data_IF_610977919993
#
_entry.id   IF_610977919993
#
_cell.length_a   1.000
_cell.length_b   1.000
_cell.length_c   1.000
_cell.angle_alpha   90.00
_cell.angle_beta   90.00
_cell.angle_gamma   90.00
#
_symmetry.space_group_name_H-M   'P 1'
#
loop_
_entity.id
_entity.type
_entity.pdbx_description
1 polymer ?
#
# COMPACT_ATOMS: atom_id res chain seq x y z
N UNK A 1 -16.14 -25.31 2.81
CA UNK A 1 -14.51 -24.83 2.83
C UNK A 1 -13.29 -25.69 2.84
N UNK A 2 -12.78 -24.93 1.83
CA UNK A 2 -11.73 -26.06 1.66
C UNK A 2 -10.38 -25.90 2.04
N UNK A 3 -10.04 -25.17 3.23
CA UNK A 3 -8.69 -24.99 4.18
C UNK A 3 -9.07 -24.73 5.79
N UNK A 4 -8.39 -25.06 6.51
CA UNK A 4 -8.15 -25.06 7.69
C UNK A 4 -6.85 -24.89 8.52
N UNK A 5 -6.48 -23.77 9.13
CA UNK A 5 -4.82 -24.33 9.86
C UNK A 5 -4.55 -25.10 10.38
N UNK A 6 -3.34 -25.52 10.02
CA UNK A 6 -2.57 -26.77 10.34
C UNK A 6 -2.58 -27.23 11.33
N UNK A 7 -2.18 -26.87 12.09
CA UNK A 7 -1.85 -26.34 13.89
C UNK A 7 -2.81 -27.49 14.71
N UNK A 8 -3.46 -27.84 14.60
CA UNK A 8 -4.76 -28.82 15.51
C UNK A 8 -4.68 -30.42 15.18
N UNK A 9 -3.49 -31.05 15.28
CA UNK A 9 -3.64 -32.64 15.38
C UNK A 9 -4.12 -33.43 15.58
N UNK A 10 -5.47 -32.88 15.94
CA UNK A 10 -6.68 -33.42 16.60
C UNK A 10 -7.77 -34.02 15.49
N UNK A 11 -8.38 -35.22 15.55
CA UNK A 11 -8.78 -35.84 14.66
C UNK A 11 -10.02 -34.57 14.30
N UNK A 12 -9.88 -34.97 12.65
CA UNK A 12 -11.59 -34.60 11.94
C UNK A 12 -12.64 -33.94 12.62
N UNK A 13 -13.37 -32.88 13.02
CA UNK A 13 -14.32 -32.85 14.23
C UNK A 13 -13.82 -32.39 15.74
N UNK A 14 -12.65 -32.26 15.93
CA UNK A 14 -12.01 -31.99 17.37
C UNK A 14 -11.79 -30.77 17.39
N UNK A 15 -11.59 -30.16 16.20
CA UNK A 15 -10.69 -29.40 15.91
C UNK A 15 -10.76 -27.90 16.70
N UNK A 16 -10.21 -26.74 17.47
CA UNK A 16 -10.20 -25.74 18.22
C UNK A 16 -10.26 -24.46 17.20
N UNK A 17 -11.12 -23.70 16.75
CA UNK A 17 -10.68 -22.91 15.80
C UNK A 17 -10.22 -21.78 16.83
N UNK A 18 -9.08 -21.35 17.07
CA UNK A 18 -8.55 -20.23 17.56
C UNK A 18 -8.40 -18.80 16.70
N UNK A 19 -9.41 -17.80 17.22
CA UNK A 19 -9.74 -16.32 16.90
C UNK A 19 -8.19 -15.77 17.39
N UNK A 20 -7.83 -14.82 16.37
CA UNK A 20 -6.44 -13.68 16.93
C UNK A 20 -6.95 -12.93 18.05
N UNK A 21 -8.38 -12.89 18.48
CA UNK A 21 -8.15 -12.34 19.70
C UNK A 21 -9.29 -12.82 20.40
N UNK A 22 -9.75 -12.62 21.89
CA UNK A 22 -10.24 -12.92 22.95
C UNK A 22 -12.02 -12.46 22.44
N UNK A 23 -12.82 -13.38 22.91
CA UNK A 23 -13.91 -12.94 22.37
C UNK A 23 -14.67 -11.91 23.34
N UNK A 24 -15.06 -10.61 22.71
CA UNK A 24 -15.43 -9.04 23.37
C UNK A 24 -14.54 -8.13 23.65
N UNK A 25 -13.29 -8.72 23.65
CA UNK A 25 -11.97 -8.07 23.73
C UNK A 25 -11.29 -7.36 22.53
N UNK A 26 -10.02 -6.78 22.94
CA UNK A 26 -9.10 -6.90 22.00
C UNK A 26 -7.75 -6.93 22.36
N UNK A 27 -7.56 -8.17 23.47
CA UNK A 27 -6.53 -8.96 23.57
C UNK A 27 -6.43 -9.66 22.48
N UNK A 28 -4.68 -9.49 22.43
CA UNK A 28 -4.40 -10.99 21.76
C UNK A 28 -4.68 -12.35 22.19
N UNK A 29 -5.07 -13.24 21.65
CA UNK A 29 -5.42 -14.60 22.14
C UNK A 29 -3.44 -15.32 22.33
N UNK A 30 -4.02 -15.52 23.63
CA UNK A 30 -2.33 -16.49 24.06
C UNK A 30 -1.72 -17.76 23.53
N UNK A 31 -2.83 -17.94 22.87
CA UNK A 31 -2.88 -19.73 22.15
C UNK A 31 -2.29 -19.49 20.60
N UNK A 32 -2.25 -17.88 19.98
CA UNK A 32 -2.10 -17.43 18.69
C UNK A 32 -0.22 -17.26 19.21
N UNK A 33 0.47 -17.56 17.93
CA UNK A 33 1.12 -16.81 17.85
C UNK A 33 1.58 -15.39 17.95
N UNK A 34 2.22 -14.66 18.30
CA UNK A 34 2.34 -13.50 18.43
C UNK A 34 3.00 -12.54 16.78
N UNK A 35 3.64 -13.19 15.82
CA UNK A 35 3.62 -13.72 14.20
C UNK A 35 2.67 -14.01 13.67
N UNK A 36 1.35 -14.21 13.95
CA UNK A 36 0.54 -15.14 12.81
C UNK A 36 0.12 -13.60 12.53
N UNK A 37 0.25 -13.76 11.17
CA UNK A 37 -0.75 -12.43 10.13
C UNK A 37 -2.47 -13.08 10.33
N UNK A 38 -2.70 -11.62 10.86
CA UNK A 38 -4.09 -10.99 11.26
C UNK A 38 -4.42 -11.08 9.62
N UNK A 39 -5.60 -12.09 9.02
CA UNK A 39 -6.40 -11.52 7.63
C UNK A 39 -7.85 -10.88 8.97
N UNK A 40 -8.29 -9.94 8.37
CA UNK A 40 -9.76 -9.26 8.77
C UNK A 40 -10.39 -9.50 7.49
N UNK A 41 -11.52 -9.29 7.03
CA UNK A 41 -12.83 -8.79 6.43
C UNK A 41 -13.72 -7.69 6.44
N UNK A 42 -13.44 -6.42 6.92
CA UNK A 42 -14.22 -5.09 6.93
C UNK A 42 -15.66 -5.06 6.29
N UNK A 43 -16.69 -5.30 7.03
CA UNK A 43 -17.70 -5.38 5.85
C UNK A 43 -18.52 -3.46 6.06
N UNK A 44 -17.75 -3.08 6.51
CA UNK A 44 -17.99 -1.64 6.47
C UNK A 44 -17.66 -1.03 5.10
N UNK A 45 -16.61 -1.49 4.60
CA UNK A 45 -15.27 -1.26 3.33
C UNK A 45 -16.12 -1.83 2.18
N UNK A 46 -16.09 -1.41 1.15
CA UNK A 46 -16.68 -2.14 -0.20
C UNK A 46 -15.63 -2.47 -0.96
N UNK A 47 -14.82 -1.68 -1.37
CA UNK A 47 -13.69 -1.71 -1.91
C UNK A 47 -12.60 -1.21 -2.02
N UNK A 48 -11.75 -1.94 -0.98
CA UNK A 48 -10.18 -1.32 -0.47
C UNK A 48 -9.71 -2.43 0.26
N UNK A 49 -8.35 -2.50 0.37
CA UNK A 49 -7.56 -3.23 0.93
C UNK A 49 -6.29 -2.84 1.55
N UNK A 50 -5.95 -3.65 2.70
CA UNK A 50 -4.46 -2.89 3.21
C UNK A 50 -3.48 -3.95 3.85
N UNK A 51 -2.44 -4.32 3.79
CA UNK A 51 -1.67 -4.94 4.19
C UNK A 51 0.08 -4.14 5.00
N UNK A 52 -0.13 -5.05 5.91
CA UNK A 52 1.47 -4.54 6.55
C UNK A 52 2.76 -5.35 5.57
N UNK A 53 3.59 -4.53 5.55
CA UNK A 53 4.30 -5.13 3.93
C UNK A 53 5.80 -5.58 4.95
N UNK A 54 5.75 -7.03 4.61
CA UNK A 54 6.89 -8.14 4.87
C UNK A 54 7.00 -8.47 6.53
N UNK A 55 7.90 -9.17 7.20
CA UNK A 55 7.82 -9.58 8.67
C UNK A 55 8.58 -8.01 9.55
N UNK A 56 7.46 -7.92 10.29
CA UNK A 56 7.94 -6.24 11.32
C UNK A 56 8.50 -7.35 12.45
N UNK A 57 9.80 -6.88 13.00
CA UNK A 57 10.25 -7.27 14.13
C UNK A 57 9.76 -6.79 15.81
N UNK A 58 9.73 -7.75 16.81
CA UNK A 58 8.56 -7.36 18.14
C UNK A 58 9.42 -6.04 17.94
N UNK A 59 8.68 -5.38 18.91
CA UNK A 59 8.80 -3.93 19.62
C UNK A 59 9.02 -4.30 20.97
N UNK A 60 8.68 -5.43 21.61
CA UNK A 60 8.64 -5.79 23.07
C UNK A 60 7.48 -5.27 23.78
N UNK A 61 6.50 -4.74 23.47
CA UNK A 61 4.88 -4.14 24.03
C UNK A 61 3.92 -4.72 23.83
N UNK A 62 2.73 -4.40 24.06
CA UNK A 62 1.81 -5.00 23.49
C UNK A 62 1.15 -5.17 22.27
N UNK A 63 1.52 -3.94 21.65
CA UNK A 63 1.73 -4.24 19.81
C UNK A 63 2.14 -4.89 19.34
N UNK A 64 2.90 -5.88 19.96
CA UNK A 64 3.85 -6.96 19.13
C UNK A 64 2.62 -8.32 18.76
N UNK A 65 1.74 -7.92 19.36
CA UNK A 65 0.92 -9.02 18.80
C UNK A 65 -0.50 -8.03 17.92
N UNK A 66 -0.57 -8.94 16.58
CA UNK A 66 -1.16 -8.23 15.62
C UNK A 66 -0.33 -7.57 14.88
N UNK A 67 1.17 -7.38 14.96
CA UNK A 67 1.73 -6.67 14.19
C UNK A 67 2.13 -6.77 12.78
N UNK A 68 1.16 -7.91 12.33
CA UNK A 68 1.13 -8.48 10.99
C UNK A 68 -0.36 -8.34 10.65
N UNK A 69 -0.89 -7.81 9.69
CA UNK A 69 -2.38 -8.01 9.26
C UNK A 69 -2.56 -7.52 8.06
N UNK A 70 -3.45 -7.69 8.00
CA UNK A 70 -4.32 -7.65 5.88
C UNK A 70 -5.77 -7.29 6.28
N UNK A 71 -6.23 -6.07 5.82
CA UNK A 71 -7.67 -6.30 5.72
C UNK A 71 -7.94 -6.02 4.44
N UNK A 72 -9.12 -6.83 4.24
CA UNK A 72 -9.79 -7.23 3.05
C UNK A 72 -11.28 -6.24 3.01
N UNK A 73 -11.92 -5.51 2.05
CA UNK A 73 -12.98 -5.28 2.33
C UNK A 73 -13.80 -6.28 1.66
N UNK A 74 -15.12 -6.51 1.96
CA UNK A 74 -16.56 -7.61 1.23
C UNK A 74 -16.04 -7.81 -0.19
N UNK A 75 -15.96 -6.76 -0.85
CA UNK A 75 -16.08 -7.21 -2.23
C UNK A 75 -14.51 -7.13 -2.83
N UNK A 76 -13.67 -6.84 -2.21
CA UNK A 76 -12.28 -7.26 -2.60
C UNK A 76 -12.23 -8.49 -3.56
N UNK A 77 -11.69 -8.34 -4.64
CA UNK A 77 -11.34 -9.14 -6.20
C UNK A 77 -9.90 -9.87 -5.57
N UNK A 78 -10.16 -10.60 -6.87
CA UNK A 78 -8.53 -11.29 -6.91
C UNK A 78 -7.85 -10.61 -7.04
N UNK A 79 -7.59 -9.39 -7.84
CA UNK A 79 -6.21 -8.82 -7.79
C UNK A 79 -6.50 -8.39 -6.82
N UNK A 80 -7.01 -7.55 -5.96
CA UNK A 80 -6.59 -6.78 -4.88
C UNK A 80 -6.20 -7.40 -3.61
N UNK A 81 -6.60 -8.99 -3.67
CA UNK A 81 -6.29 -9.92 -2.50
C UNK A 81 -4.82 -10.76 -3.02
N UNK A 82 -4.42 -10.39 -4.54
CA UNK A 82 -3.46 -10.55 -4.54
C UNK A 82 -2.15 -9.86 -4.25
N UNK A 83 -3.06 -8.41 -4.61
CA UNK A 83 -1.53 -7.31 -4.44
C UNK A 83 -1.62 -7.29 -3.05
N UNK A 84 -2.25 -7.69 -2.06
CA UNK A 84 -2.31 -7.00 -0.11
C UNK A 84 -1.33 -8.77 -0.46
N UNK A 85 -1.10 -9.56 -0.51
CA UNK A 85 -0.63 -10.82 -0.46
C UNK A 85 0.71 -10.34 -0.85
N UNK A 86 1.01 -10.08 -1.77
CA UNK A 86 2.28 -9.09 -2.01
C UNK A 86 3.26 -8.66 -1.07
N UNK A 87 2.11 -7.52 -0.29
CA UNK A 87 2.87 -6.87 0.64
C UNK A 87 3.12 -7.34 1.76
N UNK A 88 2.25 -8.56 2.23
CA UNK A 88 2.49 -9.53 3.00
C UNK A 88 3.94 -10.12 3.42
N UNK A 89 4.19 -10.39 1.65
CA UNK A 89 5.35 -10.93 1.28
C UNK A 89 6.75 -10.09 1.33
N UNK A 90 6.40 -8.61 1.52
CA UNK A 90 7.60 -7.77 1.35
C UNK A 90 7.30 -6.90 0.24
N UNK A 91 6.71 -7.38 -0.76
CA UNK A 91 6.65 -6.54 -1.49
C UNK A 91 6.16 -5.20 -1.58
N UNK A 92 6.97 -4.11 -2.15
CA UNK A 92 6.45 -2.63 -2.14
C UNK A 92 6.04 -2.28 -3.75
N UNK A 93 5.18 -1.37 -3.66
CA UNK A 93 4.71 -0.33 -4.85
C UNK A 93 5.88 -0.70 -6.02
N UNK A 94 5.39 -1.20 -7.30
CA UNK A 94 6.33 -0.84 -8.04
C UNK A 94 7.18 0.83 -8.57
N UNK A 95 5.87 1.63 -8.57
CA UNK A 95 5.94 2.84 -8.43
C UNK A 95 6.78 3.48 -7.65
N UNK A 96 7.06 3.30 -6.34
CA UNK A 96 8.26 3.34 -5.38
C UNK A 96 9.43 3.14 -5.63
N UNK A 97 10.10 2.17 -6.32
CA UNK A 97 11.23 1.94 -6.73
C UNK A 97 12.75 3.01 -7.05
N UNK A 98 13.60 3.48 -6.84
CA UNK A 98 14.43 3.82 -6.67
C UNK A 98 14.58 4.25 -8.12
N UNK A 99 14.94 3.19 -9.17
CA UNK A 99 15.25 3.73 -10.75
C UNK A 99 13.95 3.71 -11.37
N UNK A 100 12.50 3.71 -10.84
CA UNK A 100 11.43 4.35 -11.56
C UNK A 100 11.68 5.17 -12.72
N UNK A 101 12.04 6.20 -12.81
CA UNK A 101 12.59 7.44 -13.47
C UNK A 101 12.55 7.46 -14.68
N UNK A 102 13.46 5.76 -14.33
CA UNK A 102 14.29 5.44 -16.16
C UNK A 102 13.10 4.71 -17.16
N UNK A 103 11.87 4.35 -16.38
CA UNK A 103 10.76 3.85 -17.06
C UNK A 103 9.39 4.69 -17.00
N UNK A 104 9.28 5.14 -16.08
CA UNK A 104 8.09 6.30 -15.48
C UNK A 104 8.30 7.45 -15.15
N UNK A 105 7.14 8.13 -15.93
CA UNK A 105 7.40 9.64 -15.40
C UNK A 105 5.87 9.73 -14.21
N UNK A 106 6.40 10.15 -12.56
CA UNK A 106 5.45 10.73 -11.99
C UNK A 106 4.95 12.14 -12.20
N UNK A 107 3.75 12.23 -12.51
CA UNK A 107 2.90 13.71 -12.74
C UNK A 107 2.26 13.88 -11.92
N UNK A 108 2.95 14.08 -10.43
CA UNK A 108 2.70 14.15 -9.11
C UNK A 108 1.32 15.57 -9.07
N UNK A 109 1.23 16.38 -9.89
CA UNK A 109 0.26 17.65 -9.99
C UNK A 109 -1.08 16.87 -10.34
N UNK A 110 -1.28 15.74 -10.99
CA UNK A 110 -1.90 15.23 -11.74
C UNK A 110 -3.03 14.02 -10.78
N UNK A 111 -2.42 13.83 -9.60
CA UNK A 111 -3.09 12.49 -8.34
C UNK A 111 -3.60 13.65 -7.99
N UNK A 112 -5.11 12.49 -7.23
CA UNK A 112 -6.09 13.31 -6.69
C UNK A 112 -5.87 13.76 -5.20
N UNK A 113 -6.38 14.84 -4.86
CA UNK A 113 -5.94 15.33 -4.07
C UNK A 113 -4.76 16.58 -4.13
N UNK A 114 -3.82 17.16 -4.79
CA UNK A 114 -2.49 17.66 -4.92
C UNK A 114 -2.91 18.83 -4.46
N UNK A 115 -3.93 19.46 -5.23
CA UNK A 115 -4.18 20.74 -5.38
C UNK A 115 -4.76 21.44 -3.59
N UNK A 116 -5.36 20.37 -3.31
CA UNK A 116 -5.83 20.22 -1.61
C UNK A 116 -4.95 20.16 -0.90
N UNK A 117 -4.11 18.97 -0.76
CA UNK A 117 -2.62 18.83 0.00
C UNK A 117 -1.68 20.00 0.07
N UNK A 118 -1.25 20.86 -1.30
CA UNK A 118 -0.52 22.21 -1.39
C UNK A 118 -1.38 23.34 -0.98
N UNK A 119 -2.59 23.15 -0.95
CA UNK A 119 -3.03 24.86 0.06
C UNK A 119 -2.72 24.57 1.32
N UNK A 120 -3.01 23.24 2.00
CA UNK A 120 -2.51 22.74 3.07
C UNK A 120 -1.74 22.94 3.91
N UNK A 121 -0.45 22.29 2.77
CA UNK A 121 1.15 22.56 3.22
C UNK A 121 1.41 24.40 2.91
N UNK A 122 0.71 25.25 2.27
CA UNK A 122 0.92 26.49 1.91
C UNK A 122 0.71 27.08 3.60
N UNK A 123 -0.49 27.07 3.80
CA UNK A 123 -1.06 27.85 5.33
C UNK A 123 -0.45 27.09 6.34
N UNK A 124 0.54 26.13 6.73
CA UNK A 124 1.20 25.45 7.36
C UNK A 124 2.69 25.83 7.29
N UNK A 125 3.01 25.97 6.18
CA UNK A 125 4.63 26.51 5.82
C UNK A 125 4.49 27.67 5.25
N UNK A 126 4.22 28.91 5.45
CA UNK A 126 4.00 29.42 4.56
C UNK A 126 5.04 30.51 4.44
N UNK A 127 6.19 30.30 5.04
CA UNK A 127 7.49 30.76 4.84
C UNK A 127 8.52 29.93 3.67
N UNK A 128 8.01 28.52 3.45
CA UNK A 128 8.79 27.91 2.22
C UNK A 128 7.66 28.51 0.93
N UNK A 129 8.68 28.37 -0.24
CA UNK A 129 8.59 28.88 -1.34
C UNK A 129 7.53 27.87 -1.90
N UNK A 130 6.62 28.25 -2.63
CA UNK A 130 5.58 27.41 -3.63
C UNK A 130 6.68 26.29 -4.52
N UNK A 131 7.96 26.47 -4.71
CA UNK A 131 8.72 25.16 -5.17
C UNK A 131 9.37 24.10 -3.96
N UNK A 132 9.33 24.77 -2.82
CA UNK A 132 9.59 23.97 -1.77
C UNK A 132 8.38 22.95 -1.93
N UNK A 133 7.47 23.43 -1.46
CA UNK A 133 6.78 23.12 -1.29
C UNK A 133 5.70 21.94 -1.94
N UNK A 134 6.04 21.89 -3.43
CA UNK A 134 5.64 21.25 -3.98
C UNK A 134 6.76 20.27 -5.03
N UNK A 135 7.63 20.38 -4.45
CA UNK A 135 9.22 19.05 -4.03
C UNK A 135 8.85 18.39 -3.19
N UNK A 136 8.50 18.83 -1.78
CA UNK A 136 8.19 18.19 -0.70
C UNK A 136 7.08 16.85 -0.72
N UNK A 137 6.03 17.57 -1.21
CA UNK A 137 4.53 16.39 -1.72
C UNK A 137 4.74 15.42 -2.53
N UNK A 138 5.55 15.90 -3.57
CA UNK A 138 6.21 14.84 -4.52
C UNK A 138 7.38 13.80 -4.46
N UNK A 139 8.54 14.37 -3.49
CA UNK A 139 9.60 13.61 -3.10
C UNK A 139 10.04 13.26 -1.35
N UNK A 140 8.78 13.30 -0.82
CA UNK A 140 9.48 13.20 0.67
C UNK A 140 7.84 12.92 0.82
N UNK A 141 7.94 11.24 1.23
CA UNK A 141 7.07 10.49 1.21
C UNK A 141 6.18 10.89 3.42
N UNK A 142 7.18 11.56 4.01
CA UNK A 142 6.56 12.12 4.92
C UNK A 142 6.20 13.14 5.30
N UNK A 143 5.99 14.30 4.39
CA UNK A 143 5.84 15.17 4.56
C UNK A 143 4.20 15.08 3.16
N UNK A 144 4.46 14.29 2.49
CA UNK A 144 3.06 13.71 1.73
C UNK A 144 1.81 13.27 2.44
N UNK A 145 2.34 12.03 2.97
CA UNK A 145 1.34 11.61 4.12
C UNK A 145 1.08 12.75 5.17
N UNK A 146 1.48 13.42 5.97
CA UNK A 146 1.47 14.67 6.74
C UNK A 146 0.30 15.58 6.36
N UNK A 147 0.13 15.37 5.17
CA UNK A 147 -0.99 16.51 4.39
C UNK A 147 -2.15 15.49 3.65
N UNK A 148 -2.13 14.22 4.04
CA UNK A 148 -3.13 12.88 3.22
C UNK A 148 -3.33 13.21 1.85
N UNK A 149 -2.06 13.02 1.66
CA UNK A 149 -1.93 13.12 -0.06
C UNK A 149 -1.60 12.24 -0.97
N UNK A 150 -2.83 11.48 -1.22
CA UNK A 150 -2.42 10.36 -2.04
C UNK A 150 -1.34 9.76 -3.08
N UNK A 151 -0.57 11.19 -3.48
CA UNK A 151 1.20 11.24 -3.97
C UNK A 151 2.02 10.72 -2.83
N UNK A 152 1.83 9.89 -2.06
CA UNK A 152 2.29 9.62 -1.00
C UNK A 152 2.99 8.01 -1.53
N UNK A 153 1.79 7.51 -2.41
CA UNK A 153 1.93 6.12 -2.50
C UNK A 153 3.03 6.09 -3.84
N UNK A 154 2.91 6.64 -4.78
CA UNK A 154 4.03 7.17 -5.61
C UNK A 154 5.69 8.23 -5.18
N UNK A 155 5.75 7.99 -3.65
CA UNK A 155 7.02 8.90 -4.19
C UNK A 155 8.23 8.18 -3.41
N UNK A 156 8.96 7.91 -3.70
CA UNK A 156 10.29 7.28 -3.92
C UNK A 156 10.84 7.11 -2.40
N UNK A 157 10.38 5.66 -1.89
CA UNK A 157 10.62 5.75 -0.23
C UNK A 157 12.37 5.26 0.28
N UNK A 158 12.74 6.48 1.17
CA UNK A 158 14.21 6.57 1.81
C UNK A 158 14.20 5.33 2.09
N UNK A 159 14.28 4.33 1.94
CA UNK A 159 14.64 3.01 2.90
C UNK A 159 15.96 3.24 3.35
N UNK A 160 16.61 2.73 4.60
CA UNK A 160 18.22 2.73 4.70
C UNK A 160 18.36 1.33 3.69
N UNK A 161 18.18 0.76 2.86
CA UNK A 161 18.84 -0.22 2.07
C UNK A 161 19.08 0.25 0.85
N UNK A 162 20.29 0.65 0.46
CA UNK A 162 20.97 0.75 -0.95
C UNK A 162 21.61 -0.76 -1.17
N UNK A 163 20.59 -2.00 -0.79
CA UNK A 163 20.65 -3.59 -0.78
C UNK A 163 19.06 -4.30 -1.14
N UNK A 164 18.18 -3.70 -1.06
CA UNK A 164 16.73 -3.99 -1.10
C UNK A 164 16.37 -4.14 -2.73
N UNK A 165 16.35 -2.91 -3.52
CA UNK A 165 17.06 -2.94 -4.61
C UNK A 165 18.11 -3.81 -5.31
N UNK A 166 17.92 -4.66 -6.15
CA UNK A 166 18.58 -5.22 -6.53
C UNK A 166 19.23 -6.49 -5.76
N UNK A 167 18.27 -6.75 -4.49
CA UNK A 167 18.79 -7.52 -3.51
C UNK A 167 19.22 -9.09 -3.99
N UNK A 168 20.54 -9.84 -4.26
CA UNK A 168 20.68 -10.98 -5.08
C UNK A 168 19.58 -11.90 -4.54
N UNK A 169 19.02 -11.94 -3.81
CA UNK A 169 18.68 -13.44 -2.32
C UNK A 169 17.01 -13.17 -2.80
N UNK A 170 16.61 -12.37 -3.13
CA UNK A 170 15.32 -12.21 -3.62
C UNK A 170 14.73 -10.01 -3.55
N UNK A 171 13.85 -10.58 -4.73
CA UNK A 171 13.93 -9.20 -5.74
C UNK A 171 12.83 -8.82 -4.82
N UNK A 172 13.04 -7.57 -4.00
CA UNK A 172 11.44 -7.02 -3.57
C UNK A 172 11.03 -5.89 -4.21
N UNK A 173 12.05 -5.76 -5.45
CA UNK A 173 11.09 -4.94 -6.05
C UNK A 173 10.41 -5.62 -7.19
N UNK A 174 10.05 -6.63 -7.13
CA UNK A 174 8.84 -8.18 -7.64
C UNK A 174 7.88 -6.97 -8.15
N UNK A 175 7.11 -7.12 -8.82
CA UNK A 175 5.62 -6.37 -10.06
C UNK A 175 4.65 -6.54 -8.56
N UNK A 176 4.63 -4.75 -8.36
CA UNK A 176 3.17 -4.63 -7.70
C UNK A 176 2.59 -3.16 -8.36
N UNK A 177 2.04 -4.01 -9.52
CA UNK A 177 1.41 -2.98 -10.42
C UNK A 177 -0.13 -2.28 -9.80
N UNK A 178 0.20 -1.14 -9.78
CA UNK A 178 -1.09 -0.57 -10.20
C UNK A 178 -1.40 -0.22 -11.41
N UNK A 179 -3.03 0.52 -11.73
CA UNK A 179 -3.64 0.93 -13.03
C UNK A 179 -2.72 1.93 -12.88
N UNK A 180 -2.09 2.35 -14.11
CA UNK A 180 -1.69 3.74 -14.74
C UNK A 180 -2.73 5.00 -14.11
N UNK A 181 -3.86 4.52 -13.95
CA UNK A 181 -5.08 5.64 -13.47
C UNK A 181 -5.50 5.72 -12.00
N UNK A 182 -4.68 4.67 -11.16
CA UNK A 182 -5.23 4.40 -9.63
C UNK A 182 -4.71 6.22 -9.03
N UNK A 183 -6.02 6.36 -8.72
CA UNK A 183 -5.37 7.39 -7.59
C UNK A 183 -5.13 8.67 -8.80
N UNK A 184 -5.51 8.64 -10.11
CA UNK A 184 -5.79 9.48 -11.28
C UNK A 184 -7.01 10.88 -10.65
N UNK A 185 -6.79 12.21 -10.56
CA UNK A 185 -7.96 13.03 -10.90
C UNK A 185 -8.81 12.61 -11.91
N UNK A 186 -10.15 13.04 -11.57
CA UNK A 186 -11.17 12.30 -12.46
C UNK A 186 -10.96 13.33 -14.00
N UNK A 187 -10.36 14.49 -14.02
CA UNK A 187 -10.26 15.34 -14.84
C UNK A 187 -9.69 14.95 -15.71
N UNK A 188 -8.47 13.79 -15.86
CA UNK A 188 -7.61 13.17 -16.59
C UNK A 188 -7.99 11.88 -17.18
N UNK A 189 -9.59 11.35 -16.85
CA UNK A 189 -10.08 10.16 -17.26
C UNK A 189 -10.00 10.06 -18.80
N UNK A 190 -9.47 8.83 -19.01
CA UNK A 190 -9.69 8.52 -20.52
C UNK A 190 -9.87 9.07 -21.63
N UNK A 191 -9.14 9.77 -22.68
CA UNK A 191 -10.21 9.75 -24.06
C UNK A 191 -10.49 9.05 -24.54
N UNK A 192 -11.59 8.34 -25.25
CA UNK A 192 -12.10 6.87 -25.36
C UNK A 192 -10.68 6.99 -26.57
N UNK A 193 -10.13 5.34 -26.86
CA UNK A 193 -8.87 4.82 -27.57
C UNK A 193 -9.44 5.56 -29.20
N UNK A 194 -10.84 5.62 -29.37
CA UNK A 194 -11.20 5.73 -30.89
C UNK A 194 -10.84 7.35 -30.96
N UNK A 195 -10.20 7.99 -30.01
CA UNK A 195 -9.74 9.88 -30.72
C UNK A 195 -8.58 10.15 -30.68
N UNK A 196 -7.73 8.84 -30.03
CA UNK A 196 -6.14 8.83 -29.86
C UNK A 196 -5.38 9.15 -31.62
N UNK A 197 -6.52 8.05 -32.68
CA UNK A 197 -5.96 8.04 -34.05
C UNK A 197 -6.01 9.30 -35.34
N UNK A 198 -6.48 10.20 -34.73
CA UNK A 198 -7.26 11.50 -35.37
C UNK A 198 -6.46 12.59 -35.30
N UNK A 199 -5.45 12.56 -34.20
CA UNK A 199 -4.44 13.73 -34.18
C UNK A 199 -3.10 13.95 -34.73
N UNK A 200 -2.60 12.79 -35.05
CA UNK A 200 -1.06 12.53 -35.42
C UNK A 200 -0.38 12.91 -36.24
N UNK A 201 -0.04 14.64 -35.74
CA UNK A 201 1.45 15.01 -36.34
C UNK A 201 1.51 15.40 -35.12
N UNK A 202 3.18 14.61 -34.99
CA UNK A 202 4.30 14.81 -34.13
C UNK A 202 5.46 15.65 -35.44
N UNK A 203 5.77 17.10 -34.78
CA UNK A 203 6.89 17.53 -35.55
C UNK A 203 8.14 17.03 -35.02
N UNK A 204 9.14 17.04 -35.92
CA UNK A 204 10.70 16.90 -35.65
C UNK A 204 11.65 17.64 -35.09
#
# INVERSE_FOLDING_TARGET
MAWEEARDNGPPGRRQNYYCYLPGTRDWNPNVPRDTLKIEIDVMILDSAYSTIGWRPPRGDASDAGRHEMMLAINADAELVAHELGHVFGMEHEAVRSDRDRYALYQCKNVEGYQAAFKRAQAVYGTMSAAEIEKSLCEDVDFATQFNFMGSNYVKIPWPSENIDDSPVFDMDSIMLYASDTFSSPQYERLPASDVLASGTIPD
#
